data_IF_039424990713
#
_entry.id   IF_039424990713
#
_cell.length_a   1.000
_cell.length_b   1.000
_cell.length_c   1.000
_cell.angle_alpha   90.00
_cell.angle_beta   90.00
_cell.angle_gamma   90.00
#
_symmetry.space_group_name_H-M   'P 1'
#
loop_
_entity.id
_entity.type
_entity.pdbx_description
1 polymer ?
#
# COMPACT_ATOMS: atom_id res chain seq x y z
N UNK A 1 26.01 -52.65 32.46
CA UNK A 1 24.86 -53.46 33.74
C UNK A 1 24.46 -51.91 34.40
N UNK A 2 23.90 -51.00 33.16
CA UNK A 2 22.86 -49.79 34.50
C UNK A 2 21.54 -49.25 33.70
N UNK A 3 20.75 -50.32 34.44
CA UNK A 3 19.53 -50.07 33.63
C UNK A 3 18.48 -48.74 34.43
N UNK A 4 17.98 -48.13 33.65
CA UNK A 4 17.44 -47.10 33.73
C UNK A 4 16.19 -47.33 33.87
N UNK A 5 15.23 -46.84 34.82
CA UNK A 5 13.53 -47.02 34.48
C UNK A 5 12.87 -46.21 33.80
N UNK A 6 11.68 -47.35 33.12
CA UNK A 6 11.38 -46.37 32.49
C UNK A 6 9.89 -46.01 33.02
N UNK A 7 9.70 -44.50 32.82
CA UNK A 7 8.84 -43.70 33.24
C UNK A 7 7.55 -44.09 32.40
N UNK A 8 6.91 -44.94 32.69
CA UNK A 8 5.09 -44.87 32.13
C UNK A 8 4.36 -43.84 32.84
N UNK A 9 3.98 -42.50 32.16
CA UNK A 9 2.96 -41.93 31.91
C UNK A 9 1.95 -42.03 30.89
N UNK A 10 1.01 -42.82 30.89
CA UNK A 10 -0.20 -42.58 31.64
C UNK A 10 -1.52 -41.48 31.10
N UNK A 11 -2.48 -41.84 30.50
CA UNK A 11 -3.60 -41.42 29.40
C UNK A 11 -3.93 -40.31 30.75
N UNK A 12 -4.97 -39.40 29.57
CA UNK A 12 -5.61 -38.59 30.04
C UNK A 12 -6.60 -38.01 29.02
N UNK A 13 -7.47 -38.87 28.54
CA UNK A 13 -9.09 -38.22 27.77
C UNK A 13 -9.53 -37.81 28.82
N UNK A 14 -9.46 -36.45 28.55
CA UNK A 14 -10.55 -35.70 29.67
C UNK A 14 -11.66 -34.93 28.46
N UNK A 15 -12.78 -34.61 29.35
CA UNK A 15 -14.11 -35.04 28.45
C UNK A 15 -14.58 -33.78 27.89
N UNK A 16 -15.32 -33.40 26.58
CA UNK A 16 -16.17 -32.89 26.00
C UNK A 16 -16.55 -31.69 27.26
N UNK A 17 -16.15 -30.26 27.23
CA UNK A 17 -17.39 -29.75 27.93
C UNK A 17 -18.27 -28.95 26.77
N UNK A 18 -19.22 -29.51 27.51
CA UNK A 18 -20.77 -28.86 27.19
C UNK A 18 -21.01 -27.50 27.06
N UNK A 19 -21.28 -26.63 26.29
CA UNK A 19 -22.13 -25.43 25.89
C UNK A 19 -23.06 -25.50 26.91
N UNK A 20 -23.40 -24.27 27.86
CA UNK A 20 -24.53 -24.05 28.64
C UNK A 20 -24.87 -22.87 27.89
N UNK A 21 -25.92 -23.25 27.20
CA UNK A 21 -27.29 -22.21 27.17
C UNK A 21 -27.81 -21.07 28.19
N UNK A 22 -27.40 -20.61 29.00
CA UNK A 22 -28.23 -19.75 30.11
C UNK A 22 -28.82 -18.16 28.87
N UNK A 23 -30.29 -18.60 29.15
CA UNK A 23 -31.06 -17.72 28.88
C UNK A 23 -31.38 -17.25 30.32
N UNK A 24 -31.77 -16.08 31.00
CA UNK A 24 -32.12 -15.42 31.83
C UNK A 24 -31.64 -14.07 31.48
N UNK A 25 -32.32 -12.94 31.03
CA UNK A 25 -33.42 -11.95 31.82
C UNK A 25 -32.80 -11.33 33.29
N UNK A 26 -33.83 -10.32 32.57
CA UNK A 26 -34.16 -9.03 33.73
C UNK A 26 -33.34 -8.94 35.22
N UNK A 27 -32.57 -7.71 34.94
CA UNK A 27 -32.44 -6.26 36.45
C UNK A 27 -31.40 -5.66 36.60
N UNK A 28 -31.28 -4.38 35.80
CA UNK A 28 -31.24 -3.31 36.83
C UNK A 28 -30.27 -3.31 37.81
N UNK A 29 -29.95 -1.95 38.25
CA UNK A 29 -29.20 -1.35 39.34
C UNK A 29 -28.00 -2.31 39.95
N UNK A 30 -26.62 -1.08 39.77
CA UNK A 30 -25.99 -0.80 40.92
C UNK A 30 -24.73 -1.26 41.45
N UNK A 31 -23.14 -0.82 40.96
CA UNK A 31 -22.60 -0.99 42.06
C UNK A 31 -22.05 -2.22 42.53
N UNK A 32 -20.95 -2.82 42.33
CA UNK A 32 -20.22 -3.87 43.05
C UNK A 32 -18.96 -3.68 42.76
N UNK A 33 -17.87 -3.27 43.39
CA UNK A 33 -16.24 -3.64 44.07
C UNK A 33 -16.55 -5.18 43.95
N UNK A 34 -15.30 -6.21 43.45
CA UNK A 34 -15.09 -7.17 43.91
C UNK A 34 -14.06 -7.42 43.28
N UNK A 35 -12.89 -6.87 44.29
CA UNK A 35 -11.95 -7.88 44.86
C UNK A 35 -11.49 -9.00 43.79
N UNK A 36 -10.94 -9.03 42.92
CA UNK A 36 -9.63 -10.31 42.41
C UNK A 36 -8.40 -10.94 42.63
N UNK A 37 -8.17 -11.23 44.32
CA UNK A 37 -7.39 -11.79 45.16
C UNK A 37 -5.89 -11.90 44.38
N UNK A 38 -4.99 -10.93 44.65
CA UNK A 38 -3.92 -10.55 44.97
C UNK A 38 -3.22 -12.69 45.55
N UNK A 39 -3.49 -13.18 45.03
CA UNK A 39 -2.25 -14.03 45.05
C UNK A 39 -0.82 -14.00 45.20
N UNK A 40 -0.46 -13.55 46.50
CA UNK A 40 1.01 -13.34 47.10
C UNK A 40 2.19 -14.52 46.37
N UNK A 41 2.86 -14.24 45.17
CA UNK A 41 3.93 -14.79 44.16
C UNK A 41 5.11 -14.37 45.20
N UNK A 42 5.27 -14.55 46.19
CA UNK A 42 6.67 -14.65 46.78
C UNK A 42 7.90 -14.64 45.87
N UNK A 43 8.53 -13.40 45.79
CA UNK A 43 10.52 -13.63 45.66
C UNK A 43 11.01 -14.66 45.46
N UNK A 44 10.62 -15.06 43.42
CA UNK A 44 11.32 -14.78 42.69
C UNK A 44 11.49 -13.65 41.68
N UNK A 45 12.02 -12.75 42.79
CA UNK A 45 12.32 -11.59 41.73
C UNK A 45 13.72 -11.24 40.99
N UNK A 46 14.15 -12.50 40.56
CA UNK A 46 15.05 -12.49 39.39
C UNK A 46 14.85 -11.56 38.67
N UNK A 47 15.41 -10.54 37.87
CA UNK A 47 15.66 -9.82 37.29
C UNK A 47 15.22 -10.54 35.75
N UNK A 48 14.61 -11.29 35.46
CA UNK A 48 14.05 -11.52 34.28
C UNK A 48 14.64 -10.71 32.97
N UNK A 49 16.04 -11.35 32.51
CA UNK A 49 16.41 -10.86 31.18
C UNK A 49 15.68 -10.25 30.82
N UNK A 50 15.43 -9.07 30.21
CA UNK A 50 14.16 -8.49 29.32
C UNK A 50 14.84 -8.92 27.86
N UNK A 51 14.31 -9.96 27.44
CA UNK A 51 14.07 -10.08 25.82
C UNK A 51 14.07 -9.42 25.13
N UNK A 52 15.67 -8.97 24.61
CA UNK A 52 15.57 -7.85 23.66
C UNK A 52 14.38 -8.55 22.71
N UNK A 53 13.37 -7.47 22.47
CA UNK A 53 12.38 -7.79 21.37
C UNK A 53 13.09 -8.19 20.07
N UNK A 54 13.18 -9.45 19.45
CA UNK A 54 13.83 -9.96 18.41
C UNK A 54 12.80 -8.92 17.16
N UNK A 55 13.59 -8.58 16.09
CA UNK A 55 12.88 -8.35 14.72
C UNK A 55 13.07 -7.00 14.59
N UNK A 56 13.32 -6.28 15.60
CA UNK A 56 12.79 -4.41 15.31
C UNK A 56 14.22 -3.44 14.73
N UNK A 57 15.25 -4.55 14.37
CA UNK A 57 16.76 -4.15 12.90
C UNK A 57 15.91 -4.39 11.77
N UNK A 58 15.65 -5.61 11.38
CA UNK A 58 15.22 -6.03 10.01
C UNK A 58 14.10 -4.62 9.73
N UNK A 59 12.99 -5.00 10.68
CA UNK A 59 11.73 -4.08 10.20
C UNK A 59 11.89 -2.68 10.31
N UNK A 60 12.90 -1.94 10.75
CA UNK A 60 13.73 -0.42 10.46
C UNK A 60 14.19 -0.28 8.92
N UNK A 61 14.85 -1.39 8.77
CA UNK A 61 15.44 -1.44 7.24
C UNK A 61 14.54 -1.38 6.44
N UNK A 62 13.24 -2.41 6.82
CA UNK A 62 11.97 -2.77 5.91
C UNK A 62 11.24 -0.71 5.74
N UNK A 63 11.18 -0.35 6.67
CA UNK A 63 10.49 0.79 6.89
C UNK A 63 11.15 2.13 5.93
N UNK A 64 12.25 2.03 5.99
CA UNK A 64 13.34 2.97 5.35
C UNK A 64 13.73 2.66 3.95
N UNK A 65 13.88 1.36 3.35
CA UNK A 65 13.54 1.08 1.83
C UNK A 65 12.13 1.37 1.36
N UNK A 66 11.01 1.08 2.52
CA UNK A 66 9.48 1.50 1.96
C UNK A 66 9.53 3.49 1.80
N UNK A 67 10.39 3.97 3.15
CA UNK A 67 10.36 5.53 2.77
C UNK A 67 11.21 5.87 1.74
N UNK A 68 12.16 5.61 1.22
CA UNK A 68 12.76 5.37 0.51
C UNK A 68 12.21 5.19 -1.11
N UNK A 69 11.75 4.36 -0.98
CA UNK A 69 10.95 3.62 -2.59
C UNK A 69 9.78 4.59 -2.69
N UNK A 70 9.17 5.21 -1.60
CA UNK A 70 7.97 6.30 -1.67
C UNK A 70 8.62 7.45 -2.45
N UNK A 71 9.93 8.12 -2.21
CA UNK A 71 10.75 9.28 -2.36
C UNK A 71 10.70 9.04 -3.97
N UNK A 72 11.07 7.94 -4.35
CA UNK A 72 11.72 7.59 -5.78
C UNK A 72 10.38 7.42 -6.29
N UNK A 73 9.13 6.86 -6.10
CA UNK A 73 7.58 6.56 -6.52
C UNK A 73 6.98 8.13 -6.99
N UNK A 74 7.46 9.34 -5.65
CA UNK A 74 6.88 11.15 -6.17
C UNK A 74 8.12 11.68 -7.15
N UNK A 75 8.76 10.98 -7.24
CA UNK A 75 9.94 11.32 -8.49
C UNK A 75 9.47 10.95 -9.61
N UNK A 76 9.04 9.85 -9.97
CA UNK A 76 7.92 9.80 -11.37
C UNK A 76 6.93 10.26 -11.67
N UNK A 77 6.09 10.77 -10.29
CA UNK A 77 5.01 12.05 -10.91
C UNK A 77 5.27 13.01 -10.94
N UNK A 78 6.67 13.83 -10.47
CA UNK A 78 7.36 14.91 -10.70
C UNK A 78 7.45 14.92 -12.29
N UNK A 79 8.17 13.82 -12.50
CA UNK A 79 8.93 13.84 -14.14
C UNK A 79 7.76 13.80 -14.92
N UNK A 80 6.87 12.44 -14.62
CA UNK A 80 5.65 13.01 -15.47
C UNK A 80 4.55 14.23 -15.36
N UNK A 81 4.91 14.86 -14.27
CA UNK A 81 4.16 16.26 -14.18
C UNK A 81 4.44 16.90 -15.30
N UNK A 82 6.39 17.33 -15.57
CA UNK A 82 7.09 18.28 -16.34
C UNK A 82 6.64 17.66 -17.64
N UNK A 83 6.37 16.33 -18.29
CA UNK A 83 6.10 15.80 -19.58
C UNK A 83 4.95 16.11 -19.46
N UNK A 84 4.06 16.77 -19.18
CA UNK A 84 2.93 16.97 -19.13
C UNK A 84 2.63 18.07 -19.03
N UNK A 85 4.02 19.17 -18.59
CA UNK A 85 3.76 20.77 -19.05
C UNK A 85 4.53 21.08 -20.43
N UNK A 86 5.66 20.21 -20.40
CA UNK A 86 6.17 20.01 -22.05
C UNK A 86 4.91 20.05 -22.84
N UNK A 87 4.70 18.50 -23.13
CA UNK A 87 3.43 19.01 -23.50
C UNK A 87 2.48 19.55 -23.94
N UNK A 88 1.85 20.49 -22.65
CA UNK A 88 0.97 21.53 -22.66
C UNK A 88 2.13 23.00 -23.38
N UNK A 89 2.83 23.21 -23.26
CA UNK A 89 4.12 24.08 -23.95
C UNK A 89 4.02 24.05 -25.95
N UNK A 90 3.80 23.09 -26.13
CA UNK A 90 3.62 22.90 -27.29
C UNK A 90 4.96 22.08 -27.53
N UNK A 91 5.92 21.53 -26.75
CA UNK A 91 7.19 20.98 -27.04
C UNK A 91 7.09 19.46 -27.19
N UNK A 92 7.95 18.87 -27.69
CA UNK A 92 8.20 17.55 -28.08
C UNK A 92 8.16 16.61 -26.54
N UNK A 93 8.50 15.33 -26.46
CA UNK A 93 8.36 14.58 -25.36
C UNK A 93 9.52 13.92 -25.55
N UNK A 94 10.33 14.52 -24.32
CA UNK A 94 12.36 13.29 -24.50
C UNK A 94 11.79 12.27 -24.36
N UNK A 95 11.75 10.98 -25.21
CA UNK A 95 11.94 9.84 -24.60
C UNK A 95 12.90 9.62 -23.45
N UNK A 96 13.57 10.02 -23.10
CA UNK A 96 14.96 10.02 -22.25
C UNK A 96 14.09 10.64 -20.60
N UNK A 97 13.32 11.38 -20.45
CA UNK A 97 12.71 11.88 -19.30
C UNK A 97 11.57 10.50 -19.39
N UNK A 98 10.95 10.36 -20.41
CA UNK A 98 10.19 9.07 -19.95
C UNK A 98 10.39 8.06 -19.34
N UNK A 99 11.48 7.83 -20.44
CA UNK A 99 12.51 6.28 -19.74
C UNK A 99 12.53 6.62 -18.38
N UNK A 100 13.43 7.73 -17.88
CA UNK A 100 13.65 7.99 -16.19
C UNK A 100 12.48 7.58 -15.69
N UNK A 101 11.13 8.10 -15.82
CA UNK A 101 9.86 8.45 -15.07
C UNK A 101 9.48 6.32 -14.98
N UNK A 102 10.02 6.00 -15.87
CA UNK A 102 9.69 4.28 -16.02
C UNK A 102 10.56 3.47 -15.01
N UNK A 103 11.63 3.94 -15.11
CA UNK A 103 13.35 3.59 -14.63
C UNK A 103 12.60 3.72 -13.25
N UNK A 104 12.29 4.92 -12.57
CA UNK A 104 12.33 5.31 -10.62
C UNK A 104 10.84 4.58 -10.74
N UNK A 105 10.01 4.67 -11.22
CA UNK A 105 8.60 3.31 -11.10
C UNK A 105 9.42 2.22 -10.97
N UNK A 106 10.16 1.40 -11.82
CA UNK A 106 10.71 -0.15 -11.18
C UNK A 106 11.74 0.02 -9.90
N UNK A 107 12.29 0.94 -9.83
CA UNK A 107 13.46 1.26 -8.97
C UNK A 107 12.34 1.02 -7.22
N UNK A 108 11.28 1.86 -7.31
CA UNK A 108 10.36 1.67 -6.64
C UNK A 108 9.55 0.50 -5.92
N UNK A 109 9.26 -0.53 -7.29
CA UNK A 109 8.71 -1.65 -7.00
C UNK A 109 9.69 -2.57 -6.50
N UNK A 110 11.16 -2.20 -6.88
CA UNK A 110 12.13 -3.23 -6.51
C UNK A 110 12.31 -2.96 -4.90
N UNK A 111 12.39 -1.41 -4.56
CA UNK A 111 12.94 -1.26 -2.61
C UNK A 111 11.91 -1.58 -2.17
N UNK A 112 10.59 -1.68 -2.78
CA UNK A 112 8.87 -2.01 -2.02
C UNK A 112 8.93 -3.25 -1.78
N UNK A 113 9.44 -4.34 -2.73
CA UNK A 113 9.47 -5.66 -2.45
C UNK A 113 10.14 -6.09 -1.80
N UNK A 114 11.48 -5.44 -1.39
CA UNK A 114 13.09 -5.82 -0.53
C UNK A 114 12.37 -5.07 0.58
N UNK A 115 11.91 -4.04 0.79
CA UNK A 115 11.48 -3.40 2.58
C UNK A 115 10.05 -4.27 2.63
N UNK A 116 9.34 -4.84 2.02
CA UNK A 116 8.29 -5.38 2.61
C UNK A 116 8.69 -7.12 3.09
N UNK A 117 9.90 -7.74 2.54
CA UNK A 117 10.46 -8.69 3.22
C UNK A 117 11.19 -8.60 4.43
N UNK A 118 12.28 -7.56 4.42
CA UNK A 118 12.08 -7.15 5.59
C UNK A 118 11.09 -6.48 7.07
N UNK A 119 9.90 -6.37 6.58
CA UNK A 119 9.11 -5.56 7.38
C UNK A 119 8.03 -7.43 7.75
N UNK A 120 8.16 -8.24 6.96
CA UNK A 120 7.69 -9.91 6.89
C UNK A 120 8.54 -10.16 8.09
N UNK A 121 9.91 -10.38 7.72
CA UNK A 121 10.84 -10.82 9.44
C UNK A 121 10.78 -10.11 10.63
N UNK A 122 9.83 -8.63 10.74
CA UNK A 122 9.56 -7.74 11.93
C UNK A 122 8.78 -8.31 12.84
N UNK A 123 8.15 -7.47 13.69
CA UNK A 123 7.60 -8.21 14.76
C UNK A 123 5.47 -8.21 14.19
N UNK A 124 5.66 -9.38 14.50
CA UNK A 124 3.76 -10.14 14.33
C UNK A 124 3.05 -9.13 14.28
N UNK A 125 2.82 -8.13 14.98
CA UNK A 125 1.87 -7.26 14.17
C UNK A 125 1.67 -6.43 13.19
N UNK A 126 2.74 -6.41 12.51
CA UNK A 126 2.58 -5.66 10.89
C UNK A 126 3.21 -7.03 10.22
N UNK A 127 3.24 -8.13 10.56
CA UNK A 127 3.26 -9.21 9.55
C UNK A 127 2.60 -9.27 8.67
N UNK A 128 0.80 -9.81 8.98
CA UNK A 128 0.44 -10.03 8.03
C UNK A 128 -0.51 -9.11 7.44
N UNK A 129 -0.41 -7.70 7.62
CA UNK A 129 -0.31 -6.61 6.65
C UNK A 129 1.05 -6.63 5.36
N UNK A 130 2.01 -7.03 5.87
CA UNK A 130 3.55 -7.24 4.79
C UNK A 130 3.38 -8.00 3.96
N UNK A 131 2.67 -9.15 4.37
CA UNK A 131 2.42 -10.36 3.37
C UNK A 131 1.43 -10.33 2.55
N UNK A 132 0.17 -9.65 2.95
CA UNK A 132 -0.96 -8.75 1.71
C UNK A 132 -0.51 -7.71 0.60
N UNK A 133 0.56 -7.06 1.39
CA UNK A 133 1.03 -6.11 0.76
C UNK A 133 2.13 -6.20 -0.77
N UNK A 134 2.72 -7.66 -0.14
CA UNK A 134 3.76 -8.69 -0.63
C UNK A 134 2.72 -9.48 -2.03
N UNK A 135 1.92 -9.98 -1.49
CA UNK A 135 1.61 -11.04 -2.47
C UNK A 135 0.37 -9.43 -3.49
N UNK A 136 -0.29 -8.22 -2.90
CA UNK A 136 -1.02 -7.80 -3.91
C UNK A 136 0.22 -7.14 -4.81
N UNK A 137 1.24 -6.73 -4.47
CA UNK A 137 2.02 -6.27 -5.36
C UNK A 137 2.55 -7.04 -6.09
N UNK A 138 2.98 -8.63 -5.65
CA UNK A 138 3.03 -9.65 -7.43
C UNK A 138 1.96 -9.96 -8.25
N UNK A 139 0.65 -9.61 -7.82
CA UNK A 139 -0.51 -9.98 -8.23
C UNK A 139 -0.19 -8.40 -9.64
N UNK A 140 -0.10 -7.50 -8.65
CA UNK A 140 -0.20 -6.09 -9.70
C UNK A 140 1.03 -5.91 -10.62
N UNK A 141 2.12 -7.19 -10.61
CA UNK A 141 3.51 -6.81 -11.31
C UNK A 141 3.05 -7.77 -12.39
N UNK A 142 2.42 -8.81 -12.20
CA UNK A 142 1.76 -9.82 -13.11
C UNK A 142 0.55 -9.04 -13.78
N UNK A 143 -0.16 -8.35 -13.66
CA UNK A 143 -0.82 -7.49 -14.31
C UNK A 143 -0.53 -6.55 -15.37
N UNK A 144 0.71 -5.84 -14.84
CA UNK A 144 1.60 -4.53 -15.56
C UNK A 144 1.63 -5.98 -17.00
N UNK A 145 2.42 -6.82 -16.78
CA UNK A 145 3.58 -7.55 -17.45
C UNK A 145 2.21 -8.50 -18.63
N UNK A 146 1.05 -8.56 -18.07
CA UNK A 146 -0.07 -9.29 -18.95
C UNK A 146 -0.29 -7.46 -19.79
N UNK A 147 -0.34 -6.90 -19.03
CA UNK A 147 -0.99 -5.33 -20.25
C UNK A 147 0.21 -4.83 -21.01
N UNK A 148 1.40 -5.37 -20.79
CA UNK A 148 2.23 -5.25 -21.79
C UNK A 148 2.50 -6.27 -23.07
N UNK A 149 1.84 -7.35 -22.13
CA UNK A 149 1.74 -8.48 -23.43
C UNK A 149 0.76 -8.40 -24.57
N UNK A 150 -0.28 -7.85 -23.72
CA UNK A 150 -1.42 -7.49 -24.61
C UNK A 150 -1.45 -6.69 -25.79
N UNK A 151 -0.39 -5.96 -25.10
CA UNK A 151 0.03 -4.45 -25.55
C UNK A 151 1.22 -5.05 -26.89
N UNK A 152 1.68 -5.93 -26.91
CA UNK A 152 3.15 -5.97 -28.03
C UNK A 152 2.74 -6.33 -28.65
N UNK A 153 1.12 -7.22 -29.26
CA UNK A 153 0.47 -7.46 -30.44
C UNK A 153 0.65 -5.85 -31.54
N UNK A 154 -0.14 -4.84 -30.68
CA UNK A 154 -0.19 -3.82 -31.09
C UNK A 154 1.38 -2.74 -31.28
N UNK A 155 1.86 -2.94 -30.72
CA UNK A 155 3.70 -2.07 -30.69
C UNK A 155 3.73 -2.33 -31.71
N UNK A 156 4.27 -3.89 -32.49
CA UNK A 156 5.05 -4.43 -33.77
C UNK A 156 4.55 -3.37 -34.51
N UNK A 157 3.29 -2.69 -34.53
CA UNK A 157 2.11 -2.65 -35.91
C UNK A 157 2.46 -1.01 -35.86
N UNK A 158 3.20 -0.38 -34.63
CA UNK A 158 3.10 1.32 -35.03
C UNK A 158 4.48 2.06 -34.30
N UNK A 159 5.84 1.34 -34.58
CA UNK A 159 7.06 1.71 -34.45
C UNK A 159 7.74 2.71 -33.24
N UNK A 160 7.27 2.31 -32.15
CA UNK A 160 7.88 3.46 -30.85
C UNK A 160 7.73 2.83 -29.22
N UNK A 161 9.01 2.38 -28.90
CA UNK A 161 9.06 2.47 -27.56
C UNK A 161 8.42 3.17 -26.07
N UNK A 162 7.79 3.95 -26.74
CA UNK A 162 7.54 5.26 -25.48
C UNK A 162 6.38 4.98 -24.87
N UNK A 163 5.54 4.54 -24.81
CA UNK A 163 4.48 3.95 -24.18
C UNK A 163 4.56 2.82 -23.11
N UNK A 164 5.59 2.20 -23.16
CA UNK A 164 6.06 1.16 -22.59
C UNK A 164 6.29 1.81 -21.36
N UNK A 165 7.27 2.53 -21.20
CA UNK A 165 7.87 3.54 -20.36
C UNK A 165 7.25 4.13 -19.47
N UNK A 166 5.83 5.05 -19.77
CA UNK A 166 4.75 5.17 -19.20
C UNK A 166 4.36 4.48 -18.44
N UNK A 167 3.94 3.14 -18.46
CA UNK A 167 3.07 1.84 -18.10
C UNK A 167 3.64 1.07 -17.20
N UNK A 168 5.42 1.10 -16.75
CA UNK A 168 6.37 0.95 -16.28
C UNK A 168 6.36 1.54 -14.86
N UNK A 169 6.45 3.11 -15.47
CA UNK A 169 5.77 4.21 -14.08
C UNK A 169 5.07 3.94 -13.10
N UNK A 170 3.75 3.93 -13.48
CA UNK A 170 2.66 3.93 -12.66
C UNK A 170 1.31 3.53 -13.92
N UNK A 171 0.39 2.78 -12.92
CA UNK A 171 -0.60 2.26 -13.50
C UNK A 171 -2.21 3.28 -13.49
N UNK A 172 -1.48 3.89 -11.90
CA UNK A 172 -2.62 4.94 -10.89
C UNK A 172 -3.48 5.96 -12.12
N UNK A 173 -2.77 6.38 -13.44
CA UNK A 173 -3.54 7.25 -14.60
C UNK A 173 -3.92 6.42 -15.14
N UNK A 174 -3.92 5.45 -15.71
CA UNK A 174 -5.08 4.53 -16.37
C UNK A 174 -6.70 3.78 -15.75
N UNK A 175 -6.21 4.23 -14.12
CA UNK A 175 -7.80 3.98 -13.43
C UNK A 175 -8.25 5.54 -13.93
N UNK A 176 -8.26 6.63 -13.86
CA UNK A 176 -8.50 7.58 -13.96
C UNK A 176 -9.46 7.27 -15.78
N UNK A 177 -8.69 6.73 -16.39
CA UNK A 177 -8.76 6.79 -17.75
C UNK A 177 -9.97 5.85 -18.18
N UNK A 178 -9.90 4.98 -17.38
CA UNK A 178 -11.17 3.58 -17.66
C UNK A 178 -12.55 4.27 -17.00
N UNK A 179 -12.89 4.90 -16.28
CA UNK A 179 -13.98 5.17 -15.47
C UNK A 179 -14.73 6.16 -16.75
N UNK A 180 -13.73 6.98 -17.81
CA UNK A 180 -14.42 8.03 -18.84
C UNK A 180 -14.49 6.95 -20.14
N UNK A 181 -13.35 6.00 -19.94
CA UNK A 181 -13.93 5.13 -21.32
C UNK A 181 -15.13 4.54 -20.83
N UNK A 182 -15.83 3.76 -19.60
CA UNK A 182 -16.60 3.06 -19.23
C UNK A 182 -17.72 4.09 -19.42
N UNK A 183 -18.23 4.96 -19.88
CA UNK A 183 -19.12 6.03 -19.70
C UNK A 183 -19.22 5.94 -21.42
N UNK A 184 -18.24 6.58 -21.76
CA UNK A 184 -18.49 7.52 -23.31
C UNK A 184 -18.14 6.17 -24.88
N UNK A 185 -17.50 5.00 -24.02
CA UNK A 185 -17.00 3.99 -25.25
C UNK A 185 -17.16 2.32 -24.55
N UNK A 186 -18.51 2.40 -24.15
CA UNK A 186 -18.32 0.71 -23.20
C UNK A 186 -18.26 -0.20 -24.41
N UNK A 187 -18.45 -0.52 -25.34
CA UNK A 187 -18.08 -1.14 -26.64
C UNK A 187 -16.71 -1.48 -26.88
N UNK A 188 -15.73 -0.73 -26.18
CA UNK A 188 -13.84 -0.08 -26.34
C UNK A 188 -13.75 -0.60 -25.16
N UNK A 189 -14.73 -0.91 -24.17
CA UNK A 189 -14.14 -1.92 -22.56
C UNK A 189 -13.65 -3.39 -23.05
N UNK A 190 -12.45 -3.73 -23.82
CA UNK A 190 -11.66 -5.07 -24.06
C UNK A 190 -11.03 -5.29 -22.61
N UNK A 191 -10.79 -6.70 -22.90
CA UNK A 191 -9.75 -7.31 -21.62
C UNK A 191 -8.70 -6.58 -21.55
N UNK A 192 -7.88 -5.83 -22.17
CA UNK A 192 -6.91 -5.26 -21.83
C UNK A 192 -7.15 -3.43 -21.56
N UNK A 193 -8.63 -3.18 -21.27
CA UNK A 193 -8.67 -1.93 -20.22
C UNK A 193 -8.85 -2.38 -18.69
N UNK A 194 -9.61 -3.59 -18.72
CA UNK A 194 -9.92 -4.36 -17.41
C UNK A 194 -8.16 -4.16 -16.89
N UNK A 195 -7.68 -5.28 -17.44
CA UNK A 195 -6.47 -5.29 -17.26
C UNK A 195 -5.97 -3.92 -16.23
N UNK A 196 -6.06 -2.75 -17.29
CA UNK A 196 -4.88 -1.96 -17.07
C UNK A 196 -5.84 -1.28 -15.91
N UNK A 197 -7.30 -1.38 -15.55
CA UNK A 197 -8.17 -1.31 -14.41
C UNK A 197 -7.92 -1.92 -13.18
N UNK A 198 -7.91 -3.21 -12.76
CA UNK A 198 -7.34 -3.77 -11.62
C UNK A 198 -5.97 -3.78 -11.40
N UNK A 199 -5.13 -3.55 -12.59
CA UNK A 199 -3.05 -2.92 -11.94
C UNK A 199 -3.70 -1.61 -11.48
N UNK A 200 -3.96 -0.38 -12.33
CA UNK A 200 -4.16 0.78 -11.24
C UNK A 200 -5.10 0.22 -9.67
N UNK A 201 -6.22 -0.32 -9.84
CA UNK A 201 -6.61 -0.55 -8.41
C UNK A 201 -5.46 -1.65 -7.49
N UNK A 202 -5.09 -2.27 -8.02
CA UNK A 202 -4.09 -3.00 -7.12
C UNK A 202 -3.04 -2.14 -6.57
N UNK A 203 -2.76 -1.07 -7.34
CA UNK A 203 -1.72 -0.54 -6.96
C UNK A 203 -1.86 0.78 -5.73
N UNK A 204 -3.20 1.02 -5.76
CA UNK A 204 -3.78 1.78 -4.65
C UNK A 204 -3.63 0.83 -3.69
N UNK A 205 -4.72 0.25 -3.55
CA UNK A 205 -4.74 -1.11 -2.57
C UNK A 205 -3.21 -1.14 -1.99
N UNK A 206 -2.08 -1.57 -2.76
CA UNK A 206 -1.10 -1.80 -2.35
C UNK A 206 0.00 -0.63 -1.39
N UNK A 207 -0.37 0.69 -1.97
CA UNK A 207 -0.32 1.75 -1.32
C UNK A 207 -0.69 1.81 0.03
N UNK A 208 -2.02 1.28 0.23
CA UNK A 208 -2.89 1.76 1.67
C UNK A 208 -1.87 0.30 2.44
N UNK A 209 -1.95 -0.91 2.10
CA UNK A 209 -1.29 -1.83 2.68
C UNK A 209 0.05 -1.45 3.42
N UNK A 210 0.72 -0.44 2.35
CA UNK A 210 1.80 -0.08 2.96
C UNK A 210 1.99 0.64 4.32
N UNK A 211 0.84 1.83 4.15
CA UNK A 211 0.79 2.67 5.22
C UNK A 211 0.44 1.67 6.16
N UNK A 212 -0.85 0.53 6.14
CA UNK A 212 -1.30 0.00 7.37
C UNK A 212 0.14 -1.12 8.06
N UNK A 213 0.79 -1.38 6.94
CA UNK A 213 2.10 -2.56 7.55
C UNK A 213 3.13 -0.85 8.43
N UNK A 214 3.43 -0.03 7.68
CA UNK A 214 3.99 0.74 8.44
C UNK A 214 3.12 1.23 10.23
N UNK A 215 1.61 1.20 10.29
CA UNK A 215 0.76 1.58 11.45
C UNK A 215 1.37 0.30 12.21
N UNK A 216 1.56 -0.74 11.53
CA UNK A 216 1.11 -1.83 12.72
C UNK A 216 2.71 -2.22 12.81
N UNK A 217 3.84 -1.60 12.57
CA UNK A 217 5.22 -1.47 12.92
C UNK A 217 5.41 -0.46 13.79
N UNK A 218 4.94 0.75 13.92
CA UNK A 218 4.76 1.98 14.64
C UNK A 218 4.49 1.24 15.88
N UNK A 219 3.12 0.77 16.21
CA UNK A 219 2.01 -0.02 16.76
C UNK A 219 3.11 -1.38 17.67
N UNK A 220 3.99 -1.68 17.16
CA UNK A 220 4.42 -2.71 17.36
C UNK A 220 5.75 -2.04 18.61
N UNK A 221 6.32 -1.28 17.94
CA UNK A 221 7.33 0.13 18.45
C UNK A 221 6.93 0.86 19.56
N UNK A 222 5.29 0.65 19.91
CA UNK A 222 4.72 1.44 21.22
C UNK A 222 4.99 3.17 20.60
N UNK A 223 5.17 3.23 19.40
CA UNK A 223 5.17 5.12 19.30
C UNK A 223 3.52 5.45 19.08
N UNK A 224 2.84 6.26 20.04
CA UNK A 224 1.75 6.81 19.29
C UNK A 224 1.31 8.17 18.54
N UNK A 225 2.41 8.80 18.62
CA UNK A 225 2.51 10.02 17.35
C UNK A 225 2.63 9.16 16.10
N UNK A 226 3.54 8.52 15.75
CA UNK A 226 3.44 7.55 13.99
C UNK A 226 2.45 6.71 14.15
N UNK A 227 1.38 5.91 15.20
CA UNK A 227 0.43 5.37 14.94
C UNK A 227 -0.51 6.20 14.50
N UNK A 228 -0.54 7.06 15.40
CA UNK A 228 -1.75 8.63 15.09
C UNK A 228 -1.76 9.00 13.61
N UNK A 229 -0.44 9.31 12.90
CA UNK A 229 -0.54 9.66 12.15
C UNK A 229 -0.90 9.07 10.46
N UNK A 230 -0.42 7.30 10.81
CA UNK A 230 -1.28 6.42 9.90
C UNK A 230 -2.64 6.85 9.17
N UNK A 231 -3.81 6.74 10.41
CA UNK A 231 -4.44 7.19 9.37
C UNK A 231 -4.77 8.14 9.14
N UNK A 232 -4.71 9.35 9.06
CA UNK A 232 -4.80 10.59 7.84
C UNK A 232 -3.76 10.13 6.51
N UNK A 233 -2.68 9.74 6.82
CA UNK A 233 -1.95 9.25 5.48
C UNK A 233 -2.84 7.87 5.00
N UNK A 234 -3.87 6.99 5.32
CA UNK A 234 -4.59 6.03 4.59
C UNK A 234 -5.48 7.09 3.62
N UNK A 235 -6.04 7.87 4.95
CA UNK A 235 -7.19 8.56 3.93
C UNK A 235 -6.61 9.91 3.34
N UNK A 236 -5.35 10.22 3.45
CA UNK A 236 -5.06 10.91 2.30
C UNK A 236 -4.61 9.93 1.00
N UNK A 237 -3.85 9.06 0.63
CA UNK A 237 -4.33 7.87 0.17
C UNK A 237 -5.48 7.75 -1.04
N UNK A 238 -6.41 7.50 -0.39
CA UNK A 238 -7.58 6.80 -0.61
C UNK A 238 -8.61 7.71 -1.09
N UNK A 239 -8.41 9.37 -0.43
CA UNK A 239 -9.11 10.66 -1.07
C UNK A 239 -8.49 11.00 -2.17
N UNK A 240 -6.77 11.28 -2.31
CA UNK A 240 -6.33 11.71 -3.52
C UNK A 240 -6.68 10.69 -4.62
N UNK A 241 -6.53 9.80 -4.34
CA UNK A 241 -6.59 8.71 -5.87
C UNK A 241 -8.69 8.93 -6.00
N UNK A 242 -9.19 8.93 -5.23
CA UNK A 242 -10.75 9.02 -5.11
C UNK A 242 -11.06 10.28 -6.06
N UNK A 243 -10.56 11.49 -5.17
CA UNK A 243 -10.78 12.91 -5.63
C UNK A 243 -10.34 12.97 -7.11
N UNK A 244 -8.92 12.67 -7.71
CA UNK A 244 -8.74 12.69 -8.76
C UNK A 244 -9.28 12.01 -9.72
N UNK A 245 -9.70 11.03 -9.68
CA UNK A 245 -10.68 10.10 -10.69
C UNK A 245 -11.88 10.82 -10.65
N UNK A 246 -12.19 11.12 -9.76
CA UNK A 246 -13.97 12.11 -9.98
C UNK A 246 -13.80 12.89 -10.45
N UNK A 247 -12.48 13.92 -10.46
CA UNK A 247 -12.95 15.12 -11.18
C UNK A 247 -12.15 14.88 -12.81
N UNK A 248 -11.11 13.92 -13.24
CA UNK A 248 -10.98 13.62 -14.53
C UNK A 248 -12.10 13.10 -15.47
N UNK A 249 -12.88 12.32 -14.52
CA UNK A 249 -14.64 12.15 -14.41
C UNK A 249 -15.55 13.07 -15.11
N UNK A 250 -15.53 14.28 -14.60
CA UNK A 250 -16.31 15.33 -14.44
C UNK A 250 -15.71 16.31 -16.10
N UNK A 251 -14.41 16.46 -15.84
CA UNK A 251 -13.85 16.85 -17.08
C UNK A 251 -14.00 16.44 -18.41
N UNK A 252 -13.69 15.06 -18.12
CA UNK A 252 -14.31 14.42 -19.63
C UNK A 252 -15.93 14.43 -19.92
N UNK A 253 -16.75 14.45 -19.13
CA UNK A 253 -18.17 14.82 -18.98
C UNK A 253 -18.44 15.98 -19.77
N UNK A 254 -17.79 17.24 -19.24
CA UNK A 254 -17.69 18.54 -19.36
C UNK A 254 -17.34 18.77 -20.85
N UNK A 255 -16.37 17.78 -21.63
CA UNK A 255 -15.74 17.68 -22.90
C UNK A 255 -16.75 17.09 -23.78
N UNK A 256 -16.64 16.18 -23.36
CA UNK A 256 -17.43 15.15 -24.14
C UNK A 256 -19.18 15.83 -24.62
N UNK A 257 -19.66 16.35 -23.75
CA UNK A 257 -20.72 17.06 -23.78
C UNK A 257 -20.78 18.11 -24.21
N UNK A 258 -19.95 19.43 -24.10
CA UNK A 258 -19.66 20.64 -25.03
C UNK A 258 -19.54 20.82 -25.93
N UNK A 259 -18.69 19.89 -26.62
CA UNK A 259 -18.11 20.19 -28.14
C UNK A 259 -17.21 20.96 -28.23
N UNK A 260 -16.35 21.56 -27.07
CA UNK A 260 -15.54 22.54 -26.71
C UNK A 260 -13.56 21.67 -27.38
N UNK A 261 -13.86 21.25 -28.44
CA UNK A 261 -12.56 20.60 -29.02
C UNK A 261 -10.92 20.77 -28.49
N UNK A 262 -11.08 22.67 -28.47
CA UNK A 262 -10.02 23.48 -28.28
C UNK A 262 -9.81 23.62 -26.60
N UNK A 263 -10.78 24.22 -25.95
CA UNK A 263 -10.53 24.39 -24.91
C UNK A 263 -10.80 23.35 -24.08
N UNK A 264 -11.17 21.73 -24.46
CA UNK A 264 -11.11 20.82 -24.16
C UNK A 264 -9.59 20.46 -24.11
N UNK A 265 -8.54 20.18 -24.86
CA UNK A 265 -7.45 19.42 -24.80
C UNK A 265 -6.77 20.51 -23.82
N UNK A 266 -6.55 21.76 -23.67
CA UNK A 266 -6.14 22.83 -22.30
C UNK A 266 -6.46 22.36 -21.44
N UNK A 267 -8.30 22.13 -21.03
CA UNK A 267 -8.40 21.83 -19.66
C UNK A 267 -8.20 20.16 -19.34
N UNK A 268 -8.33 19.36 -20.50
CA UNK A 268 -7.98 18.10 -19.72
C UNK A 268 -6.19 18.18 -19.68
N UNK A 269 -5.29 18.56 -20.71
CA UNK A 269 -3.90 18.92 -20.13
C UNK A 269 -3.56 19.23 -18.56
N UNK A 270 -4.39 20.46 -18.28
CA UNK A 270 -4.53 21.17 -17.42
C UNK A 270 -4.81 19.87 -16.10
N UNK A 271 -6.19 18.76 -16.07
CA UNK A 271 -6.71 18.15 -15.26
C UNK A 271 -5.34 17.34 -14.91
N UNK A 272 -5.04 16.44 -16.27
CA UNK A 272 -3.58 15.51 -15.88
C UNK A 272 -2.20 16.14 -15.30
N UNK A 273 -2.31 17.71 -15.29
CA UNK A 273 -0.99 18.03 -14.73
C UNK A 273 -1.25 18.06 -12.94
N UNK A 274 -2.55 18.55 -12.71
CA UNK A 274 -3.33 18.46 -11.40
C UNK A 274 -3.09 16.89 -10.98
N UNK A 275 -3.51 15.65 -11.66
CA UNK A 275 -3.50 14.90 -11.36
C UNK A 275 -2.00 14.07 -10.64
N UNK A 276 -0.80 14.23 -11.44
CA UNK A 276 0.22 13.93 -11.26
C UNK A 276 0.86 14.92 -9.87
N UNK A 277 0.59 15.99 -10.20
CA UNK A 277 0.98 16.74 -8.51
C UNK A 277 0.31 16.50 -7.15
N UNK A 278 -0.97 16.16 -7.63
CA UNK A 278 -1.98 15.67 -6.25
C UNK A 278 -1.44 14.38 -6.40
N UNK A 279 -0.66 13.20 -7.16
CA UNK A 279 -0.62 11.77 -6.58
C UNK A 279 1.25 12.16 -6.04
N UNK A 280 1.91 12.98 -6.45
CA UNK A 280 3.47 13.30 -6.08
C UNK A 280 3.15 13.27 -4.63
N UNK A 281 1.90 14.75 -3.96
CA UNK A 281 1.26 14.81 -3.09
C UNK A 281 1.48 13.48 -2.01
N UNK A 282 0.41 12.76 -2.67
CA UNK A 282 -0.14 11.74 -1.98
C UNK A 282 1.28 10.51 -1.17
N UNK A 283 2.00 10.74 -1.91
CA UNK A 283 2.86 9.92 -1.46
C UNK A 283 4.06 10.76 -0.78
N UNK A 284 3.74 11.73 -0.21
CA UNK A 284 4.42 11.99 0.82
C UNK A 284 4.18 11.60 1.86
N UNK A 285 2.97 11.47 2.68
CA UNK A 285 2.57 10.43 3.35
C UNK A 285 3.45 9.59 4.17
N UNK A 286 3.28 8.31 3.14
CA UNK A 286 3.74 7.12 3.39
C UNK A 286 5.44 7.26 3.81
N UNK A 287 6.10 7.98 2.76
CA UNK A 287 7.46 8.64 3.33
C UNK A 287 7.68 9.14 4.29
N UNK A 288 7.01 9.64 5.31
CA UNK A 288 7.16 10.68 5.87
C UNK A 288 7.00 9.22 7.61
N UNK A 289 5.94 8.87 7.05
CA UNK A 289 5.24 7.87 7.87
C UNK A 289 6.56 6.93 8.02
N UNK A 290 7.34 5.81 7.40
CA UNK A 290 8.34 5.39 7.04
C UNK A 290 9.20 5.78 7.98
N UNK A 291 9.90 7.11 7.70
CA UNK A 291 10.60 7.82 8.62
C UNK A 291 10.56 7.74 9.97
N UNK A 292 9.83 8.00 10.11
CA UNK A 292 8.62 8.50 11.72
C UNK A 292 9.20 6.79 12.62
N UNK A 293 8.40 5.76 11.29
CA UNK A 293 8.23 4.43 11.81
C UNK A 293 9.52 3.59 12.13
N UNK A 294 10.30 4.12 11.01
CA UNK A 294 11.50 4.06 11.88
C UNK A 294 12.32 4.51 12.60
N UNK A 295 12.30 5.71 12.80
CA UNK A 295 12.84 5.98 13.98
C UNK A 295 12.54 5.52 15.05
N UNK A 296 11.27 5.14 15.58
CA UNK A 296 10.71 4.55 16.77
C UNK A 296 10.94 3.50 16.58
N UNK A 297 11.30 2.41 15.55
CA UNK A 297 11.68 1.09 15.46
C UNK A 297 13.41 1.16 16.25
N UNK A 298 14.51 2.04 15.46
CA UNK A 298 15.44 2.42 16.33
C UNK A 298 15.73 2.91 17.67
N UNK A 299 14.39 3.20 18.34
CA UNK A 299 15.15 3.42 19.94
C UNK A 299 14.25 2.58 20.18
N UNK A 300 13.66 1.53 19.83
CA UNK A 300 13.36 0.08 21.12
C UNK A 300 14.13 -1.13 20.53
N UNK A 301 15.10 -0.85 19.34
CA UNK A 301 16.45 -2.04 19.20
C UNK A 301 17.51 -1.69 19.89
#
# INVERSE_FOLDING_TARGET
MDEKPRRSRDWNDGPRRRKRERDDEDDEYEDNRRRKKTRRRDDDDWPRPKRRPAGFGPARTGALLLGTGAWIYMSTFGLLALLALLGWAGGEQPGALLALAGLAGCTNWVMSLIGLGFCIAGPERARGTAIAATVLSVVHLGLLFVGLALRGDALDRFGGGEPLWATMATAIPSLNGVLSLLLYAPQAFGSGVLVKFLAGGCEVARLILIVLTLKGLAQAARSSAATARAGPAVTAVAGVCGGVTAVTLFVTILVAEWGFVRAGLHLASAVSLLSQFAYAFMMMAPALLAKDTASALAARA
#
